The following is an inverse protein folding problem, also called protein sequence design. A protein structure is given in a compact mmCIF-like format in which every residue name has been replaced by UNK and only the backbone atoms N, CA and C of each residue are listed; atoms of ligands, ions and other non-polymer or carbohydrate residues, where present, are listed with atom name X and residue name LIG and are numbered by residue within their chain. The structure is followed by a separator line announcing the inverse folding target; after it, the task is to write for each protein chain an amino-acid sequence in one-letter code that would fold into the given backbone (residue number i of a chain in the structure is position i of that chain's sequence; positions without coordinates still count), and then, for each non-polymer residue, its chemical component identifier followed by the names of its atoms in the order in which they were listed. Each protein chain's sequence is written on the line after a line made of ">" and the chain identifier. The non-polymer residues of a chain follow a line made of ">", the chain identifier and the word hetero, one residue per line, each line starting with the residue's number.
data_IF_507265559068
#
_entry.id   IF_507265559068
#
_cell.length_a   1.000
_cell.length_b   1.000
_cell.length_c   1.000
_cell.angle_alpha   90.00
_cell.angle_beta   90.00
_cell.angle_gamma   90.00
#
_symmetry.space_group_name_H-M   'P 1'
#
loop_
_entity.id
_entity.type
_entity.pdbx_description
1 polymer ?
#
# COMPACT_ATOMS: atom_id res chain seq x y z
N UNK A 1 44.51 -5.52 -18.66
CA UNK A 1 43.68 -6.11 -20.06
C UNK A 1 42.74 -7.50 -19.58
N UNK A 2 41.21 -6.90 -19.32
CA UNK A 2 40.04 -7.85 -19.70
C UNK A 2 39.54 -7.47 -21.16
N UNK A 3 39.16 -9.33 -21.70
CA UNK A 3 38.89 -9.11 -22.56
C UNK A 3 37.15 -8.75 -22.73
N UNK A 4 36.60 -8.35 -23.38
CA UNK A 4 35.17 -7.81 -23.38
C UNK A 4 34.10 -8.63 -24.40
N UNK A 5 34.43 -9.95 -24.08
CA UNK A 5 33.44 -10.78 -24.96
C UNK A 5 33.07 -12.23 -24.64
N UNK A 6 32.32 -11.88 -23.53
CA UNK A 6 30.75 -13.23 -23.77
C UNK A 6 29.62 -12.56 -22.65
N UNK A 7 28.38 -12.34 -23.62
CA UNK A 7 27.29 -12.10 -23.23
C UNK A 7 27.01 -13.46 -23.07
N UNK A 8 26.77 -14.09 -21.82
CA UNK A 8 26.20 -15.23 -21.68
C UNK A 8 24.46 -15.79 -22.19
N UNK A 9 23.81 -16.25 -23.04
CA UNK A 9 22.59 -16.06 -23.17
C UNK A 9 22.00 -16.48 -21.96
N UNK A 10 20.53 -16.38 -21.34
CA UNK A 10 19.97 -16.74 -20.33
C UNK A 10 19.20 -17.57 -21.27
N UNK A 11 19.11 -19.33 -21.05
CA UNK A 11 18.56 -20.37 -21.28
C UNK A 11 17.72 -20.20 -20.30
N UNK A 12 16.28 -20.41 -21.09
CA UNK A 12 14.68 -20.30 -21.11
C UNK A 12 14.58 -21.99 -20.31
N UNK A 13 14.95 -22.77 -20.10
CA UNK A 13 15.22 -24.16 -20.48
C UNK A 13 14.54 -24.55 -18.20
N UNK A 14 14.90 -23.76 -17.67
CA UNK A 14 14.69 -24.47 -16.11
C UNK A 14 13.55 -23.31 -15.58
N UNK A 15 12.47 -24.03 -14.89
CA UNK A 15 11.59 -23.23 -14.29
C UNK A 15 12.18 -22.19 -13.18
N UNK A 16 12.69 -21.21 -13.31
CA UNK A 16 13.13 -20.56 -11.65
C UNK A 16 11.95 -20.32 -10.87
N UNK A 17 12.13 -20.55 -9.40
CA UNK A 17 11.73 -19.78 -8.22
C UNK A 17 11.28 -17.73 -8.31
N UNK A 18 10.03 -17.69 -8.45
CA UNK A 18 10.02 -16.18 -8.07
C UNK A 18 10.80 -15.85 -6.82
N UNK A 19 11.77 -14.83 -6.95
CA UNK A 19 12.32 -14.28 -6.01
C UNK A 19 11.42 -13.62 -5.27
N UNK A 20 10.58 -12.88 -5.60
CA UNK A 20 9.10 -12.25 -4.87
C UNK A 20 8.65 -13.37 -4.53
N UNK A 21 8.75 -13.60 -2.69
CA UNK A 21 7.85 -13.95 -2.48
C UNK A 21 5.97 -14.01 -2.35
N UNK A 22 5.62 -15.01 -2.54
CA UNK A 22 4.22 -15.28 -2.51
C UNK A 22 3.01 -14.19 -0.83
N UNK A 23 3.94 -13.18 -0.29
CA UNK A 23 3.40 -12.17 0.14
C UNK A 23 2.41 -11.28 -1.17
N UNK A 24 1.08 -11.40 -0.54
CA UNK A 24 0.40 -10.38 -1.24
C UNK A 24 0.57 -9.09 -1.00
N UNK A 25 1.04 -8.08 -2.31
CA UNK A 25 1.65 -6.54 -1.88
C UNK A 25 0.51 -6.27 -0.83
N UNK A 26 -0.80 -6.29 -0.71
CA UNK A 26 -1.25 -6.17 0.34
C UNK A 26 -1.47 -6.83 1.95
N UNK A 27 -0.52 -8.01 1.90
CA UNK A 27 0.19 -8.57 3.00
C UNK A 27 0.76 -7.15 4.16
N UNK A 28 0.39 -7.43 5.83
CA UNK A 28 0.82 -7.44 7.09
C UNK A 28 2.32 -6.72 6.94
N UNK A 29 3.28 -7.62 5.93
CA UNK A 29 4.28 -7.37 5.91
C UNK A 29 4.98 -6.01 4.56
N UNK A 30 3.92 -5.67 4.27
CA UNK A 30 4.05 -4.47 3.42
C UNK A 30 4.60 -3.11 4.19
N UNK A 31 5.49 -2.46 3.70
CA UNK A 31 6.22 -1.53 4.87
C UNK A 31 5.90 -0.17 4.78
N UNK A 32 4.60 0.34 4.27
CA UNK A 32 3.82 1.80 4.14
C UNK A 32 2.56 1.57 4.47
N UNK A 33 2.03 1.02 5.61
CA UNK A 33 0.22 1.09 5.43
C UNK A 33 -0.21 2.20 6.84
N UNK A 34 -1.23 2.64 6.80
CA UNK A 34 -2.06 3.26 8.15
C UNK A 34 -3.19 2.47 8.32
N UNK A 35 -3.34 1.94 9.25
CA UNK A 35 -4.24 1.51 10.41
C UNK A 35 -5.65 2.70 10.13
N UNK A 36 -7.02 2.02 9.64
CA UNK A 36 -8.11 3.11 9.68
C UNK A 36 -9.06 2.50 10.58
N UNK A 37 -9.37 2.86 11.47
CA UNK A 37 -10.30 2.67 12.57
C UNK A 37 -11.73 2.90 12.30
N UNK A 38 -12.23 2.29 11.98
CA UNK A 38 -14.17 2.49 11.64
C UNK A 38 -14.79 2.04 12.32
N UNK A 39 -15.45 2.95 13.06
CA UNK A 39 -16.36 2.53 14.48
C UNK A 39 -17.99 2.84 14.28
N UNK A 40 -19.14 1.78 14.71
CA UNK A 40 -20.18 1.69 15.10
C UNK A 40 -20.57 1.96 16.13
N UNK A 41 -20.88 3.13 16.51
CA UNK A 41 -21.53 3.19 17.73
C UNK A 41 -23.04 3.02 18.29
N UNK A 42 -23.86 2.85 17.33
CA UNK A 42 -25.00 2.59 17.31
C UNK A 42 -25.55 1.27 17.16
N UNK A 43 -26.75 1.03 17.68
CA UNK A 43 -27.55 -0.23 17.93
C UNK A 43 -28.50 -0.37 16.32
N UNK A 44 -27.48 -0.46 15.00
CA UNK A 44 -27.76 -0.75 13.53
C UNK A 44 -27.09 -1.05 13.01
N UNK A 45 -27.45 -2.25 12.71
CA UNK A 45 -26.20 -2.35 11.07
C UNK A 45 -26.30 -1.45 10.29
N UNK A 46 -24.81 -0.90 9.95
CA UNK A 46 -24.54 -0.41 7.98
C UNK A 46 -24.39 -1.32 7.03
N UNK A 47 -24.88 -1.05 5.92
CA UNK A 47 -24.65 -1.84 4.86
C UNK A 47 -24.39 -0.80 3.53
N UNK A 48 -23.17 -0.65 2.90
CA UNK A 48 -22.75 0.02 1.74
C UNK A 48 -23.01 1.71 2.29
N UNK A 49 -22.54 1.79 3.43
CA UNK A 49 -22.06 2.77 4.12
C UNK A 49 -21.18 3.87 3.69
N UNK A 50 -21.26 4.57 3.35
CA UNK A 50 -19.97 5.81 2.99
C UNK A 50 -19.30 6.34 3.92
N UNK A 51 -17.81 6.22 3.86
CA UNK A 51 -17.01 6.25 5.08
C UNK A 51 -15.72 7.19 4.73
N UNK A 52 -15.64 7.93 5.53
CA UNK A 52 -14.33 8.62 4.77
C UNK A 52 -13.41 9.39 5.84
N UNK A 53 -12.01 9.45 5.38
CA UNK A 53 -11.28 9.80 6.42
C UNK A 53 -10.47 10.47 5.74
N UNK A 54 -9.58 11.38 6.81
CA UNK A 54 -8.38 12.67 6.12
C UNK A 54 -7.30 12.30 7.13
N UNK A 55 -5.80 12.42 6.15
CA UNK A 55 -4.43 12.33 6.13
C UNK A 55 -3.95 13.20 5.78
N UNK A 56 -2.49 13.89 6.35
CA UNK A 56 -1.58 14.62 5.87
C UNK A 56 -1.21 14.11 4.46
N UNK A 57 -0.95 14.05 2.93
CA UNK A 57 -0.29 13.28 2.46
C UNK A 57 0.99 14.25 2.32
N UNK A 58 1.43 15.33 2.19
CA UNK A 58 2.43 16.49 2.17
C UNK A 58 3.62 15.74 3.15
N UNK A 59 3.30 15.47 4.42
CA UNK A 59 4.31 14.41 5.18
C UNK A 59 4.81 13.06 4.59
N UNK A 60 3.98 12.29 3.95
CA UNK A 60 4.29 11.52 3.38
C UNK A 60 4.96 11.27 1.89
N UNK A 61 4.75 12.47 0.77
CA UNK A 61 5.39 13.04 0.25
C UNK A 61 6.43 13.48 0.04
N UNK A 62 6.90 14.22 1.07
CA UNK A 62 8.24 14.82 1.67
C UNK A 62 9.09 13.98 2.00
N UNK A 63 8.79 12.68 3.04
CA UNK A 63 8.90 11.35 3.22
C UNK A 63 9.96 10.48 1.98
N UNK A 64 9.09 10.59 0.67
CA UNK A 64 9.29 9.75 -0.57
C UNK A 64 8.69 8.26 0.03
N UNK A 65 7.52 8.31 0.36
CA UNK A 65 6.25 7.32 0.69
C UNK A 65 5.48 7.70 0.08
N UNK A 66 5.01 8.49 -0.47
CA UNK A 66 3.50 8.56 -1.47
C UNK A 66 4.01 9.16 -2.69
N UNK A 67 3.39 8.95 -3.94
CA UNK A 67 3.35 10.20 -5.28
C UNK A 67 2.62 10.86 -4.55
N UNK A 68 2.78 12.45 -5.88
CA UNK A 68 2.25 13.38 -5.27
C UNK A 68 0.34 13.52 -5.94
N UNK A 69 0.26 12.75 -6.99
CA UNK A 69 -0.77 12.81 -7.90
C UNK A 69 -1.63 11.50 -6.72
N UNK A 70 -1.26 10.95 -5.76
CA UNK A 70 -2.24 9.50 -4.65
C UNK A 70 -2.45 8.45 -5.86
N UNK A 71 -2.13 8.51 -7.00
CA UNK A 71 -2.54 7.11 -7.40
C UNK A 71 -2.03 5.72 -6.72
N UNK A 72 -1.30 6.53 -6.23
CA UNK A 72 -0.57 4.39 -5.41
C UNK A 72 -1.31 4.05 -4.32
N UNK A 73 -2.76 4.79 -3.89
CA UNK A 73 -3.27 4.89 -2.53
C UNK A 73 -3.79 3.40 -2.69
N UNK A 74 -4.36 2.62 -2.06
CA UNK A 74 -4.93 1.43 -2.16
C UNK A 74 -5.91 1.48 -0.30
N UNK A 75 -7.28 0.79 -1.05
CA UNK A 75 -8.01 0.27 0.60
C UNK A 75 -8.09 -0.58 0.92
N UNK A 76 -7.88 -1.43 1.64
CA UNK A 76 -8.41 -3.03 1.82
C UNK A 76 -8.63 -3.21 3.06
N UNK A 77 -9.73 -3.59 3.17
CA UNK A 77 -10.63 -3.88 4.17
C UNK A 77 -10.83 -5.60 4.99
N UNK A 78 -10.57 -6.06 5.60
CA UNK A 78 -10.51 -7.44 6.12
C UNK A 78 -9.59 -8.29 5.21
N UNK A 79 -8.85 -7.79 4.01
CA UNK A 79 -7.72 -8.28 2.86
C UNK A 79 -8.83 -8.22 1.66
N UNK A 80 -9.72 -7.65 1.64
CA UNK A 80 -10.57 -7.03 0.16
C UNK A 80 -9.96 -6.10 0.30
N UNK A 81 -9.77 -5.37 -0.95
CA UNK A 81 -9.68 -4.63 -1.82
C UNK A 81 -10.83 -3.96 -2.08
N UNK A 82 -10.89 -2.26 -1.73
CA UNK A 82 -11.91 -1.91 -2.06
C UNK A 82 -12.05 -0.87 -3.14
N UNK A 83 -13.60 -0.23 -3.34
CA UNK A 83 -13.35 0.91 -4.17
C UNK A 83 -13.02 1.90 -4.11
N UNK A 84 -12.46 3.11 -4.08
CA UNK A 84 -12.40 4.13 -3.13
C UNK A 84 -12.60 5.55 -4.44
N UNK A 85 -12.47 6.66 -3.21
CA UNK A 85 -12.45 8.10 -3.96
C UNK A 85 -11.40 8.86 -3.45
N UNK A 86 -10.98 9.55 -4.07
CA UNK A 86 -9.43 10.75 -3.30
C UNK A 86 -9.87 11.92 -3.74
N UNK A 87 -9.95 13.30 -2.32
CA UNK A 87 -10.02 14.23 -2.82
C UNK A 87 -8.39 14.97 -2.22
N UNK A 88 -8.10 16.14 -3.25
CA UNK A 88 -7.11 16.67 -2.02
C UNK A 88 -7.95 17.67 -1.65
N UNK A 89 -7.73 18.24 -0.59
CA UNK A 89 -8.31 20.04 -0.15
C UNK A 89 -7.53 20.89 -0.21
N UNK A 90 -8.46 21.53 -1.47
CA UNK A 90 -8.00 23.15 -1.85
C UNK A 90 -8.83 24.00 -1.53
N UNK A 91 -7.99 25.09 -0.60
CA UNK A 91 -6.47 25.51 -1.38
C UNK A 91 -5.65 25.02 -0.07
N UNK A 92 -5.90 24.39 0.74
CA UNK A 92 -5.06 24.08 1.92
C UNK A 92 -4.27 22.47 1.38
N UNK A 93 -3.07 22.36 0.34
CA UNK A 93 -2.78 21.56 -0.01
C UNK A 93 -1.96 20.23 0.86
N UNK A 94 -1.94 20.44 1.98
CA UNK A 94 -1.64 19.26 3.14
C UNK A 94 -2.36 18.13 3.03
N UNK A 95 -3.32 18.51 3.26
CA UNK A 95 -4.72 17.09 3.17
C UNK A 95 -5.11 16.51 2.38
N UNK A 96 -5.16 14.94 2.34
CA UNK A 96 -6.37 14.10 1.10
C UNK A 96 -7.27 13.67 1.84
N UNK A 97 -8.92 13.32 1.62
CA UNK A 97 -9.51 12.78 1.73
C UNK A 97 -10.37 11.91 0.83
N UNK A 98 -10.20 10.91 1.63
CA UNK A 98 -10.61 9.18 1.03
C UNK A 98 -11.77 9.16 1.43
N UNK A 99 -12.72 8.26 0.55
CA UNK A 99 -14.10 8.14 0.75
C UNK A 99 -14.41 6.24 0.15
N UNK A 100 -14.70 5.46 1.12
CA UNK A 100 -15.05 4.00 0.54
C UNK A 100 -16.41 3.48 1.45
N UNK A 101 -17.47 2.98 0.74
CA UNK A 101 -17.96 2.18 1.03
C UNK A 101 -17.34 0.91 2.07
N UNK A 102 -18.51 0.85 3.55
CA UNK A 102 -17.80 -0.22 4.66
C UNK A 102 -19.31 -0.82 4.50
N UNK A 103 -19.51 -2.16 5.21
CA UNK A 103 -20.01 -2.98 5.81
C UNK A 103 -19.67 -3.23 7.70
N UNK A 104 -20.70 -2.44 8.51
CA UNK A 104 -20.20 -2.07 10.11
C UNK A 104 -21.29 -2.78 11.05
N UNK A 105 -21.02 -3.53 11.58
CA UNK A 105 -22.04 -4.36 12.40
C UNK A 105 -22.34 -2.82 13.79
N UNK A 106 -23.90 -3.12 14.17
CA UNK A 106 -23.81 -2.11 15.59
C UNK A 106 -22.98 -2.77 16.49
N UNK A 107 -22.62 -1.81 17.29
CA UNK A 107 -21.74 -1.66 18.42
C UNK A 107 -20.32 -2.23 18.45
N UNK A 108 -20.07 -1.83 17.07
CA UNK A 108 -18.37 -2.55 16.56
C UNK A 108 -17.46 -2.02 16.69
N UNK A 109 -16.41 -1.77 17.48
CA UNK A 109 -15.51 -0.77 17.54
C UNK A 109 -14.32 -1.26 16.82
N UNK A 110 -14.03 -0.74 15.51
CA UNK A 110 -12.73 -1.38 14.77
C UNK A 110 -12.61 -2.16 14.19
N UNK A 111 -13.00 -1.95 12.84
CA UNK A 111 -12.86 -2.87 11.17
C UNK A 111 -11.16 -2.62 11.18
N UNK A 112 -10.70 -3.81 10.63
CA UNK A 112 -8.98 -4.14 10.21
C UNK A 112 -9.37 -3.47 8.67
N UNK A 113 -9.25 -1.95 8.15
CA UNK A 113 -8.98 -1.38 7.29
C UNK A 113 -8.13 -0.70 7.14
N UNK A 114 -7.12 -0.67 6.09
CA UNK A 114 -5.71 -0.25 6.11
C UNK A 114 -5.75 0.15 4.60
N UNK A 115 -4.70 1.79 4.81
CA UNK A 115 -4.47 2.43 3.27
C UNK A 115 -2.79 1.99 3.21
N UNK A 116 -2.84 1.80 2.09
CA UNK A 116 -1.22 1.13 1.63
C UNK A 116 -0.93 2.12 0.43
N UNK A 117 0.61 2.32 0.86
CA UNK A 117 0.83 4.00 -0.35
C UNK A 117 2.16 3.64 -0.60
N UNK A 118 2.81 3.73 -1.85
CA UNK A 118 4.34 3.33 -1.98
C UNK A 118 4.84 4.51 -2.91
N UNK A 119 5.60 4.97 -2.79
CA UNK A 119 6.58 5.73 -3.26
C UNK A 119 8.02 4.87 -4.36
N UNK A 120 7.88 4.46 -5.38
CA UNK A 120 9.29 4.34 -6.38
C UNK A 120 9.48 5.64 -6.87
N UNK A 121 10.57 5.89 -6.48
CA UNK A 121 11.20 6.98 -7.58
C UNK A 121 11.32 6.30 -8.68
N UNK A 122 10.45 6.85 -9.94
CA UNK A 122 10.58 6.03 -11.30
C UNK A 122 11.85 6.20 -11.62
N UNK A 123 12.75 5.15 -12.04
CA UNK A 123 13.37 4.41 -12.57
C UNK A 123 13.95 3.12 -12.48
N UNK A 124 12.74 2.36 -12.64
CA UNK A 124 13.26 0.81 -12.83
C UNK A 124 13.28 -0.06 -11.54
N UNK A 125 12.61 -0.87 -10.94
CA UNK A 125 12.48 -1.83 -10.05
C UNK A 125 13.99 -2.44 -10.40
N UNK A 126 14.72 -2.78 -9.52
CA UNK A 126 15.02 -4.15 -8.63
C UNK A 126 14.86 -4.33 -6.79
N UNK A 127 13.97 -5.00 -6.40
CA UNK A 127 14.06 -4.91 -5.05
C UNK A 127 15.50 -6.27 -5.10
N UNK A 128 16.44 -6.15 -4.77
CA UNK A 128 17.51 -6.89 -4.30
C UNK A 128 17.27 -6.98 -2.54
N UNK A 129 17.52 -8.06 -2.13
CA UNK A 129 16.67 -8.97 -0.67
C UNK A 129 18.43 -9.04 -1.14
N UNK A 130 19.19 -8.58 0.42
CA UNK A 130 20.81 -9.27 0.54
C UNK A 130 20.37 -9.26 2.16
N UNK A 131 19.88 -10.38 2.37
CA UNK A 131 20.50 -11.03 4.09
C UNK A 131 22.09 -11.60 3.48
N UNK A 132 21.94 -10.42 4.96
CA UNK A 132 23.80 -10.63 5.38
C UNK A 132 23.43 -11.29 6.95
N UNK A 133 23.24 -12.26 7.80
CA UNK A 133 23.78 -13.06 8.58
C UNK A 133 25.24 -12.77 8.66
N UNK A 134 25.22 -11.96 9.95
CA UNK A 134 26.63 -12.08 10.49
C UNK A 134 26.45 -11.71 11.74
N UNK A 135 26.15 -12.97 12.77
CA UNK A 135 26.57 -12.73 14.35
C UNK A 135 27.65 -11.81 14.48
N UNK A 136 27.44 -11.08 15.53
CA UNK A 136 28.91 -11.43 16.89
C UNK A 136 27.95 -10.87 18.09
#
# INVERSE_FOLDING_TARGET
>A
YYDDTEIGYDTFDTPKLSIFGEASWWDSSFEYRCLVNITNPYALNFTNFGVSFSFNYDELVQAGKMQLDLDDIRIVENGVLRKYYVVKDYPSLNYAKVFFDTNISQNTFEIDAYMYFVFINSINFFFKFIIISNII
#
